data_IF_507603181773
#
_entry.id   IF_507603181773
#
_cell.length_a   1.000
_cell.length_b   1.000
_cell.length_c   1.000
_cell.angle_alpha   90.00
_cell.angle_beta   90.00
_cell.angle_gamma   90.00
#
_symmetry.space_group_name_H-M   'P 1'
#
loop_
_entity.id
_entity.type
_entity.pdbx_description
1 polymer ?
#
# COMPACT_ATOMS: atom_id res chain seq x y z
N UNK A 1 -2.64 -43.60 26.52
CA UNK A 1 -2.20 -42.41 27.32
C UNK A 1 -1.00 -42.56 28.07
N UNK A 2 0.36 -42.34 27.57
CA UNK A 2 0.32 -40.46 28.54
C UNK A 2 0.15 -39.40 27.55
N UNK A 3 -0.23 -38.06 28.18
CA UNK A 3 -0.25 -36.58 27.87
C UNK A 3 1.24 -36.09 28.03
N UNK A 4 1.46 -35.53 27.08
CA UNK A 4 2.47 -34.92 27.18
C UNK A 4 2.31 -33.12 26.48
N UNK A 5 1.70 -32.60 27.06
CA UNK A 5 2.01 -30.68 26.90
C UNK A 5 3.17 -29.92 26.22
N UNK A 6 3.21 -29.38 25.61
CA UNK A 6 4.13 -28.07 25.08
C UNK A 6 3.27 -27.12 24.39
N UNK A 7 3.00 -26.27 25.18
CA UNK A 7 2.86 -24.81 25.32
C UNK A 7 4.15 -24.43 25.07
N UNK A 8 4.37 -23.80 23.24
CA UNK A 8 5.43 -22.91 22.79
C UNK A 8 4.73 -21.29 23.13
N UNK A 9 5.10 -21.22 24.25
CA UNK A 9 4.51 -19.56 24.44
C UNK A 9 5.53 -19.00 24.12
N UNK A 10 4.98 -17.76 23.14
CA UNK A 10 6.13 -16.44 23.11
C UNK A 10 6.81 -15.92 21.84
N UNK A 11 6.37 -15.26 20.67
CA UNK A 11 7.09 -14.49 21.07
C UNK A 11 6.47 -12.98 19.92
N UNK A 12 5.31 -12.42 20.51
CA UNK A 12 4.64 -11.20 20.01
C UNK A 12 5.36 -10.02 19.78
N UNK A 13 6.78 -9.82 18.80
CA UNK A 13 7.02 -8.53 18.80
C UNK A 13 6.19 -7.54 18.95
N UNK A 14 5.93 -6.83 19.61
CA UNK A 14 5.34 -4.88 18.67
C UNK A 14 6.44 -4.22 18.05
N UNK A 15 6.13 -4.57 16.81
CA UNK A 15 7.30 -4.15 15.67
C UNK A 15 6.54 -2.94 15.98
N UNK A 16 6.89 -2.15 16.49
CA UNK A 16 6.91 -0.26 16.74
C UNK A 16 6.65 0.28 14.74
N UNK A 17 5.23 -0.04 14.57
CA UNK A 17 4.52 0.77 13.64
C UNK A 17 4.65 2.17 13.09
N UNK A 18 5.72 2.71 13.46
CA UNK A 18 5.04 4.43 13.52
C UNK A 18 4.11 4.76 13.49
N UNK A 19 3.37 5.93 14.33
CA UNK A 19 2.47 6.41 13.75
C UNK A 19 3.22 7.35 12.63
N UNK A 20 2.47 7.55 11.25
CA UNK A 20 3.13 7.95 9.91
C UNK A 20 2.33 9.57 9.99
N UNK A 21 2.82 10.78 10.99
CA UNK A 21 2.15 11.30 11.25
C UNK A 21 1.33 12.09 9.88
N UNK A 22 0.14 12.43 9.72
CA UNK A 22 -0.82 12.49 8.78
C UNK A 22 -0.20 13.62 8.10
N UNK A 23 0.04 13.15 7.10
CA UNK A 23 0.92 14.17 5.98
C UNK A 23 -0.23 14.56 5.06
N UNK A 24 -0.63 15.88 4.97
CA UNK A 24 -1.21 16.52 4.00
C UNK A 24 -0.56 17.17 2.84
N UNK A 25 -1.06 15.91 1.81
CA UNK A 25 -0.75 16.54 0.42
C UNK A 25 -1.54 17.22 -0.21
N UNK A 26 -0.95 18.70 -0.44
CA UNK A 26 -1.60 19.38 -1.18
C UNK A 26 -1.54 19.07 -2.38
N UNK A 27 -2.20 18.82 -3.69
CA UNK A 27 -2.20 18.34 -5.02
C UNK A 27 -3.00 19.56 -5.87
N UNK A 28 -2.29 19.90 -6.45
CA UNK A 28 -2.93 21.10 -7.55
C UNK A 28 -2.84 20.42 -8.98
N UNK A 29 -4.32 19.94 -9.43
CA UNK A 29 -4.67 19.30 -10.78
C UNK A 29 -5.47 19.96 -11.31
N UNK A 30 -5.75 19.38 -12.56
CA UNK A 30 -7.16 19.50 -13.52
C UNK A 30 -8.45 18.32 -13.37
N UNK A 31 -7.45 17.38 -12.52
CA UNK A 31 -8.59 15.93 -13.09
C UNK A 31 -7.78 14.87 -11.93
N UNK A 32 -8.49 14.32 -11.02
CA UNK A 32 -8.24 13.46 -10.89
C UNK A 32 -8.80 11.89 -10.07
N UNK A 33 -7.96 10.62 -10.64
CA UNK A 33 -8.25 9.18 -10.65
C UNK A 33 -8.17 8.47 -9.91
N UNK A 34 -8.90 7.92 -9.45
CA UNK A 34 -8.70 6.85 -8.09
C UNK A 34 -8.91 5.92 -9.05
N UNK A 35 -7.43 4.54 -8.92
CA UNK A 35 -7.77 3.57 -9.58
C UNK A 35 -6.60 2.60 -8.98
N UNK A 36 -6.90 0.97 -8.16
CA UNK A 36 -6.64 0.10 -7.93
C UNK A 36 -5.51 -0.67 -8.54
N UNK A 37 -3.91 -1.02 -8.18
CA UNK A 37 -2.90 -1.47 -8.78
C UNK A 37 -3.40 -2.65 -9.09
N UNK A 38 -3.31 -3.18 -10.05
CA UNK A 38 -3.51 -4.74 -10.49
C UNK A 38 -1.58 -5.46 -10.51
N UNK A 39 -1.83 -6.92 -10.56
CA UNK A 39 -0.87 -7.34 -9.74
C UNK A 39 -0.50 -7.20 -11.68
N UNK A 40 1.28 -7.37 -11.58
CA UNK A 40 1.70 -7.89 -12.98
C UNK A 40 2.89 -8.28 -12.60
N UNK A 41 3.51 -9.62 -12.46
CA UNK A 41 4.94 -9.90 -11.93
C UNK A 41 5.03 -9.50 -11.10
N UNK A 42 6.69 -8.93 -11.05
CA UNK A 42 7.14 -8.21 -10.20
C UNK A 42 6.44 -6.88 -10.12
N UNK A 43 5.65 -6.45 -10.44
CA UNK A 43 5.65 -4.81 -10.42
C UNK A 43 3.82 -4.68 -10.54
N UNK A 44 3.16 -3.78 -9.97
CA UNK A 44 1.96 -3.20 -10.41
C UNK A 44 1.96 -2.02 -11.55
N UNK A 45 0.49 -2.66 -12.56
CA UNK A 45 0.01 -2.06 -13.20
C UNK A 45 -1.30 -1.02 -13.29
N UNK A 46 -1.01 -0.03 -13.76
CA UNK A 46 -2.50 0.58 -13.71
C UNK A 46 -2.91 1.55 -14.57
N UNK A 47 -3.97 1.30 -14.78
CA UNK A 47 -4.35 1.80 -16.77
C UNK A 47 -5.19 3.19 -16.18
N UNK A 48 -3.83 4.21 -16.92
CA UNK A 48 -4.81 5.71 -16.98
C UNK A 48 -5.99 5.93 -18.57
N UNK A 49 -6.56 6.63 -18.18
CA UNK A 49 -6.75 7.02 -19.20
C UNK A 49 -6.05 7.41 -20.62
N UNK A 50 -6.93 7.32 -22.28
CA UNK A 50 -6.08 7.52 -22.98
C UNK A 50 -5.29 9.04 -23.52
N UNK A 51 -6.32 9.63 -22.93
CA UNK A 51 -6.10 10.93 -22.96
C UNK A 51 -4.69 11.37 -22.81
N UNK A 52 -4.59 10.88 -21.25
CA UNK A 52 -2.96 10.84 -20.54
C UNK A 52 -1.95 10.67 -20.96
N UNK A 53 -2.17 9.78 -22.27
CA UNK A 53 -0.78 9.61 -23.15
C UNK A 53 0.02 10.42 -23.32
N UNK A 54 1.44 10.88 -23.01
CA UNK A 54 2.28 11.63 -23.17
C UNK A 54 2.22 13.02 -22.07
N UNK A 55 1.21 12.75 -21.10
CA UNK A 55 1.45 13.89 -20.44
C UNK A 55 2.34 13.06 -19.07
N UNK A 56 2.46 14.68 -18.09
CA UNK A 56 3.08 14.28 -16.92
C UNK A 56 2.14 13.94 -15.62
N UNK A 57 1.97 12.60 -15.09
CA UNK A 57 1.55 12.40 -13.94
C UNK A 57 2.25 11.78 -12.62
N UNK A 58 1.62 12.05 -11.39
CA UNK A 58 2.10 12.54 -10.38
C UNK A 58 0.93 11.39 -9.35
N UNK A 59 1.81 10.02 -9.20
CA UNK A 59 1.03 8.96 -8.24
C UNK A 59 1.18 9.27 -6.69
N UNK A 60 -0.26 9.48 -5.85
CA UNK A 60 0.14 8.95 -4.36
C UNK A 60 -0.57 8.24 -4.41
N UNK A 61 0.68 7.23 -3.39
CA UNK A 61 0.27 6.07 -2.59
C UNK A 61 -0.73 6.47 -1.60
N UNK A 62 -1.80 6.01 -1.05
CA UNK A 62 -2.85 6.62 0.07
C UNK A 62 -2.81 5.41 1.46
N UNK A 63 -2.02 3.97 1.36
CA UNK A 63 -1.61 3.33 2.45
C UNK A 63 0.13 3.15 2.57
#
# INVERSE_FOLDING_TARGET
MPDDSRTVSKSKRPSAGKTRGKVKLEAYGMEMVEKEVRSCGVSGRIYLPKDWVGRHVKIIRLD
#
